data_IF_285627766307
#
_entry.id   IF_285627766307
#
_cell.length_a   1.000
_cell.length_b   1.000
_cell.length_c   1.000
_cell.angle_alpha   90.00
_cell.angle_beta   90.00
_cell.angle_gamma   90.00
#
_symmetry.space_group_name_H-M   'P 1'
#
loop_
_entity.id
_entity.type
_entity.pdbx_description
1 polymer ?
#
# COMPACT_ATOMS: atom_id res chain seq x y z
N UNK A 1 -16.86 -5.48 -19.17
CA UNK A 1 -16.28 -6.05 -17.89
C UNK A 1 -15.99 -4.91 -16.59
N UNK A 2 -16.66 -5.43 -15.42
CA UNK A 2 -15.71 -4.19 -14.16
C UNK A 2 -14.69 -4.58 -13.98
N UNK A 3 -13.94 -3.55 -13.86
CA UNK A 3 -12.48 -3.17 -13.84
C UNK A 3 -12.51 -3.16 -12.13
N UNK A 4 -12.54 -3.99 -11.54
CA UNK A 4 -12.22 -3.77 -10.03
C UNK A 4 -10.76 -3.93 -9.36
N UNK A 5 -10.64 -3.64 -8.60
CA UNK A 5 -9.12 -3.50 -8.00
C UNK A 5 -9.26 -4.04 -6.50
N UNK A 6 -8.31 -4.85 -6.36
CA UNK A 6 -8.10 -5.42 -4.64
C UNK A 6 -6.41 -3.98 -4.38
N UNK A 7 -6.63 -3.17 -3.53
CA UNK A 7 -5.67 -2.13 -3.20
C UNK A 7 -4.95 -2.81 -2.09
N UNK A 8 -3.78 -2.94 -1.97
CA UNK A 8 -3.09 -3.02 -0.75
C UNK A 8 -2.44 -2.21 -0.19
N UNK A 9 -2.23 -1.89 1.47
CA UNK A 9 -1.27 -1.34 1.70
C UNK A 9 0.24 -2.28 2.02
N UNK A 10 1.29 -1.87 2.29
CA UNK A 10 2.98 -2.28 2.14
C UNK A 10 3.00 -3.00 3.31
N UNK A 11 3.28 -1.93 4.32
CA UNK A 11 3.76 -2.14 5.81
C UNK A 11 2.60 -2.67 6.25
N UNK A 12 2.93 -3.85 6.69
CA UNK A 12 2.27 -4.75 7.96
C UNK A 12 1.15 -5.68 6.66
N UNK A 13 1.11 -5.28 6.01
CA UNK A 13 -0.07 -5.99 5.01
C UNK A 13 0.42 -7.04 3.76
N UNK A 14 1.63 -6.48 3.26
CA UNK A 14 2.24 -7.17 2.08
C UNK A 14 3.58 -7.53 2.64
N UNK A 15 4.35 -7.05 3.25
CA UNK A 15 5.47 -7.29 4.41
C UNK A 15 5.38 -7.23 5.59
N UNK A 16 6.04 -7.15 6.48
CA UNK A 16 6.02 -7.29 7.81
C UNK A 16 5.99 -5.60 8.28
N UNK A 17 5.32 -5.60 9.41
CA UNK A 17 5.46 -4.19 10.05
C UNK A 17 6.47 -3.87 10.88
N UNK A 18 7.56 -3.07 10.29
CA UNK A 18 8.65 -3.15 11.12
C UNK A 18 9.43 -1.67 11.23
N UNK A 19 8.54 -0.56 11.51
CA UNK A 19 8.66 0.77 10.87
C UNK A 19 9.14 1.59 9.68
N UNK A 20 9.99 2.18 10.16
CA UNK A 20 10.82 2.56 8.73
C UNK A 20 12.05 1.91 8.27
N UNK A 21 11.61 0.96 7.23
CA UNK A 21 12.19 -0.03 6.52
C UNK A 21 13.33 0.49 5.86
N UNK A 22 14.75 0.98 6.82
CA UNK A 22 15.68 1.57 6.10
C UNK A 22 16.79 0.79 5.63
N UNK A 23 16.96 -0.70 5.48
CA UNK A 23 17.68 -1.95 4.47
C UNK A 23 16.90 -2.84 3.81
N UNK A 24 17.67 -3.01 2.65
CA UNK A 24 16.51 -4.38 2.06
C UNK A 24 16.35 -5.47 2.79
N UNK A 25 17.77 -5.84 3.57
CA UNK A 25 17.33 -7.24 4.30
C UNK A 25 15.86 -7.26 5.62
N UNK A 26 15.85 -6.33 5.76
CA UNK A 26 14.80 -5.81 7.31
C UNK A 26 12.76 -5.96 6.26
N UNK A 27 13.12 -5.90 4.71
CA UNK A 27 11.95 -5.99 4.16
C UNK A 27 11.74 -7.53 4.01
N UNK A 28 10.40 -8.25 4.41
CA UNK A 28 9.88 -9.37 4.62
C UNK A 28 8.28 -9.77 4.30
N UNK A 29 8.41 -10.26 2.72
CA UNK A 29 7.20 -10.89 2.24
C UNK A 29 6.50 -11.40 3.01
N UNK A 30 4.74 -11.12 3.59
CA UNK A 30 4.49 -11.89 4.84
C UNK A 30 3.83 -13.63 3.60
N UNK A 31 4.36 -14.93 4.54
CA UNK A 31 3.86 -15.91 3.77
C UNK A 31 3.21 -16.34 2.91
N UNK A 32 2.21 -15.67 3.05
CA UNK A 32 1.01 -16.54 2.28
C UNK A 32 0.60 -14.77 1.14
N UNK A 33 1.18 -14.28 1.27
CA UNK A 33 1.04 -13.03 -0.03
C UNK A 33 1.22 -13.18 -1.33
N UNK A 34 1.96 -14.15 -1.64
CA UNK A 34 2.14 -14.66 -3.08
C UNK A 34 1.22 -15.17 -3.60
N UNK A 35 0.54 -15.52 -2.36
CA UNK A 35 -0.68 -16.71 -2.77
C UNK A 35 -1.97 -16.13 -2.72
N UNK A 36 -2.24 -14.64 -2.24
CA UNK A 36 -3.42 -13.87 -2.21
C UNK A 36 -3.36 -13.50 -3.06
N UNK A 37 -2.14 -12.97 -4.03
CA UNK A 37 -2.00 -11.80 -5.15
C UNK A 37 -2.53 -13.23 -6.23
N UNK A 38 -1.69 -14.14 -6.47
CA UNK A 38 -2.08 -15.24 -7.32
C UNK A 38 -3.63 -15.28 -7.64
N UNK A 39 -4.37 -15.60 -6.58
CA UNK A 39 -5.49 -15.81 -6.08
C UNK A 39 -6.54 -14.60 -6.85
N UNK A 40 -6.28 -13.70 -6.14
CA UNK A 40 -6.64 -12.21 -6.46
C UNK A 40 -6.87 -12.08 -8.22
N UNK A 41 -5.46 -12.66 -8.67
CA UNK A 41 -5.33 -12.13 -10.04
C UNK A 41 -6.06 -13.23 -11.36
N UNK A 42 -6.33 -14.54 -10.43
CA UNK A 42 -6.88 -15.65 -11.29
C UNK A 42 -8.71 -14.58 -11.30
N UNK A 43 -8.93 -14.21 -10.07
CA UNK A 43 -10.46 -13.99 -10.09
C UNK A 43 -10.81 -12.67 -11.13
N UNK A 44 -9.74 -11.90 -11.36
CA UNK A 44 -9.83 -10.96 -12.58
C UNK A 44 -10.15 -9.56 -11.73
N UNK A 45 -9.15 -9.52 -10.39
CA UNK A 45 -9.11 -8.20 -9.88
C UNK A 45 -7.73 -7.70 -10.57
N UNK A 46 -7.55 -6.37 -10.65
CA UNK A 46 -6.44 -5.86 -10.74
C UNK A 46 -5.71 -5.27 -9.48
N UNK A 47 -4.25 -5.88 -8.68
CA UNK A 47 -3.62 -5.73 -7.56
C UNK A 47 -2.92 -4.65 -7.18
N UNK A 48 -3.13 -3.95 -6.52
CA UNK A 48 -1.98 -2.38 -6.67
C UNK A 48 -2.08 -2.09 -5.24
N UNK A 49 -0.78 -1.88 -5.19
CA UNK A 49 -0.56 -1.93 -3.98
C UNK A 49 -0.19 -0.13 -3.50
N UNK A 50 -0.75 0.09 -2.61
CA UNK A 50 -1.00 1.77 -2.47
C UNK A 50 -0.67 2.27 -0.70
N UNK A 51 0.80 3.02 -0.67
CA UNK A 51 1.18 2.98 0.59
C UNK A 51 1.93 4.60 0.84
N UNK A 52 2.03 4.78 2.46
CA UNK A 52 2.24 5.59 2.86
C UNK A 52 4.17 5.84 3.49
N UNK A 53 4.40 6.10 2.72
CA UNK A 53 6.15 6.01 2.88
C UNK A 53 6.86 7.85 3.39
N UNK A 54 6.25 8.16 4.58
CA UNK A 54 6.36 9.21 4.83
C UNK A 54 8.51 8.88 5.73
N UNK A 55 9.06 8.07 5.08
CA UNK A 55 10.34 8.24 5.99
C UNK A 55 11.35 9.11 5.35
N UNK A 56 10.99 9.38 4.05
CA UNK A 56 11.82 10.12 3.15
C UNK A 56 11.80 11.45 3.44
N UNK A 57 9.81 11.69 4.04
CA UNK A 57 9.79 13.22 4.59
C UNK A 57 10.61 13.29 5.75
N UNK A 58 11.06 12.24 6.46
CA UNK A 58 11.32 12.43 8.17
C UNK A 58 12.81 12.29 7.88
N UNK A 59 13.99 12.58 6.86
CA UNK A 59 15.08 12.59 6.36
C UNK A 59 15.49 11.08 6.85
N UNK A 60 14.60 10.06 7.31
CA UNK A 60 15.43 8.62 7.72
C UNK A 60 16.37 7.97 6.51
N UNK A 61 15.82 8.07 5.21
CA UNK A 61 16.59 7.66 4.29
C UNK A 61 16.45 8.21 2.83
N UNK A 62 16.50 8.18 1.79
CA UNK A 62 16.72 8.73 0.50
C UNK A 62 15.47 8.16 -0.20
N UNK A 63 15.08 8.57 -0.95
CA UNK A 63 14.01 8.44 -1.93
C UNK A 63 14.19 7.09 -2.70
N UNK A 64 15.69 6.64 -3.10
CA UNK A 64 15.84 5.51 -3.63
C UNK A 64 15.97 4.74 -3.26
N UNK A 65 15.83 4.50 -1.99
CA UNK A 65 15.69 3.37 -1.15
C UNK A 65 14.19 2.21 -1.08
N UNK A 66 13.34 3.46 -1.34
CA UNK A 66 12.02 2.97 -1.25
C UNK A 66 11.82 2.67 -3.03
N UNK A 67 12.15 3.17 -3.93
CA UNK A 67 12.72 2.23 -5.48
C UNK A 67 12.98 0.91 -5.13
N UNK A 68 14.39 0.92 -4.32
CA UNK A 68 15.10 -0.87 -4.75
C UNK A 68 13.94 -1.59 -3.43
N UNK A 69 13.13 -0.88 -2.57
CA UNK A 69 12.60 -1.79 -1.94
C UNK A 69 11.41 -2.24 -2.71
N UNK A 70 10.79 -1.59 -3.62
CA UNK A 70 9.77 -1.57 -4.53
C UNK A 70 10.11 -2.75 -5.90
N UNK A 71 11.61 -2.60 -5.94
CA UNK A 71 11.90 -3.33 -7.16
C UNK A 71 12.18 -4.72 -6.66
N UNK A 72 12.99 -5.04 -5.37
CA UNK A 72 12.87 -5.98 -4.68
C UNK A 72 11.73 -7.19 -4.35
N UNK A 73 10.82 -6.26 -4.03
CA UNK A 73 9.19 -6.80 -3.84
C UNK A 73 8.43 -7.15 -5.22
N UNK A 74 8.96 -6.56 -6.07
CA UNK A 74 8.44 -6.92 -7.35
C UNK A 74 8.83 -8.01 -7.95
N UNK A 75 10.58 -8.57 -7.64
CA UNK A 75 11.28 -9.61 -7.98
C UNK A 75 10.64 -10.58 -7.46
N UNK A 76 10.78 -10.62 -6.06
CA UNK A 76 10.21 -11.55 -5.34
C UNK A 76 8.81 -12.42 -5.12
N UNK A 77 7.72 -11.51 -5.77
CA UNK A 77 6.48 -11.42 -5.97
C UNK A 77 6.70 -12.99 -7.11
N UNK A 78 7.38 -11.91 -8.52
CA UNK A 78 7.33 -13.06 -9.74
C UNK A 78 8.24 -14.12 -9.64
N UNK A 79 9.09 -14.42 -8.35
CA UNK A 79 9.52 -16.08 -8.35
C UNK A 79 8.45 -16.85 -7.66
N UNK A 80 7.92 -15.93 -7.02
CA UNK A 80 6.40 -16.82 -6.75
C UNK A 80 5.11 -16.92 -7.38
N UNK A 81 5.33 -16.85 -8.84
CA UNK A 81 4.13 -16.46 -10.01
C UNK A 81 3.60 -15.50 -9.50
N UNK A 82 3.72 -14.32 -9.11
CA UNK A 82 3.12 -13.26 -8.42
C UNK A 82 3.29 -11.78 -8.70
N UNK A 83 2.08 -11.05 -9.29
CA UNK A 83 2.47 -9.92 -10.12
C UNK A 83 1.20 -8.89 -9.68
N UNK A 84 1.90 -7.87 -8.90
CA UNK A 84 1.41 -6.44 -9.13
C UNK A 84 0.83 -5.60 -10.41
N UNK A 85 -0.55 -4.78 -10.75
CA UNK A 85 -0.26 -4.17 -11.87
C UNK A 85 0.16 -2.89 -11.74
N UNK A 86 0.55 -1.95 -10.32
CA UNK A 86 1.16 -1.21 -10.25
C UNK A 86 1.36 -0.93 -8.48
N UNK A 87 2.18 0.07 -8.27
CA UNK A 87 2.99 0.27 -6.92
C UNK A 87 2.09 1.57 -7.03
N UNK A 88 1.80 2.24 -5.93
CA UNK A 88 1.61 3.89 -5.72
C UNK A 88 1.91 3.98 -4.60
N UNK A 89 2.80 4.85 -4.14
CA UNK A 89 2.72 5.52 -2.81
C UNK A 89 2.97 6.92 -2.89
N UNK A 90 3.11 7.33 -1.31
CA UNK A 90 3.42 8.78 -1.03
C UNK A 90 4.70 9.30 -0.37
N UNK A 91 5.26 10.29 -0.41
CA UNK A 91 6.48 10.26 0.08
C UNK A 91 6.19 11.50 1.16
N UNK A 92 5.40 11.83 1.04
CA UNK A 92 4.78 13.13 1.50
C UNK A 92 4.41 13.40 3.40
N UNK A 93 4.87 14.15 4.27
CA UNK A 93 4.52 14.38 5.38
C UNK A 93 4.05 16.35 5.54
N UNK A 94 2.91 16.05 6.39
CA UNK A 94 2.57 17.64 6.82
C UNK A 94 3.87 18.35 8.06
N UNK A 95 4.12 17.81 8.87
CA UNK A 95 5.62 18.15 9.41
C UNK A 95 6.93 17.44 9.05
N UNK A 96 7.27 16.89 7.96
CA UNK A 96 8.24 16.49 7.67
C UNK A 96 9.43 17.71 7.84
N UNK A 97 10.64 16.75 8.29
CA UNK A 97 12.37 17.72 8.34
C UNK A 97 12.84 18.05 6.97
N UNK A 98 12.10 17.16 5.88
CA UNK A 98 12.84 17.65 4.73
C UNK A 98 11.89 18.32 4.10
N UNK A 99 12.36 19.44 3.69
CA UNK A 99 11.27 20.68 3.06
C UNK A 99 10.86 20.32 1.49
N UNK A 100 11.63 18.85 0.92
CA UNK A 100 11.07 18.35 -0.43
C UNK A 100 9.53 17.98 -0.57
N UNK A 101 9.93 17.32 1.25
CA UNK A 101 8.68 16.59 0.87
C UNK A 101 7.70 17.06 1.68
N UNK A 102 7.46 18.48 2.64
CA UNK A 102 6.77 18.96 3.78
C UNK A 102 6.10 19.26 2.80
N UNK A 103 4.60 18.50 2.54
CA UNK A 103 3.48 18.68 2.26
C UNK A 103 2.02 18.47 2.84
N UNK A 104 1.08 18.75 2.31
CA UNK A 104 -0.33 18.63 3.05
C UNK A 104 -1.00 17.96 1.42
N UNK A 105 -0.51 17.04 0.77
CA UNK A 105 -0.55 16.57 -0.60
C UNK A 105 -2.29 15.67 -0.77
N UNK A 106 -2.76 15.43 -1.60
CA UNK A 106 -3.71 14.97 -1.81
C UNK A 106 -3.57 13.45 -1.62
N UNK A 107 -2.54 13.18 -1.97
CA UNK A 107 -1.89 11.51 -2.16
C UNK A 107 -1.46 10.93 -0.83
N UNK A 108 -1.69 11.51 0.59
CA UNK A 108 -1.11 11.09 1.58
C UNK A 108 -2.70 9.93 2.34
N UNK A 109 -2.51 8.80 2.49
CA UNK A 109 -3.84 8.37 3.09
C UNK A 109 -3.89 8.64 4.37
N UNK A 110 -5.30 9.08 4.64
CA UNK A 110 -6.54 8.61 4.44
C UNK A 110 -6.46 9.47 3.09
N UNK A 111 -5.70 10.60 2.55
CA UNK A 111 -7.05 11.14 1.56
C UNK A 111 -6.73 10.08 0.25
N UNK A 112 -7.87 10.33 -0.82
CA UNK A 112 -7.90 9.13 -1.95
C UNK A 112 -6.70 9.73 -3.07
N UNK A 113 -6.00 10.13 -3.15
CA UNK A 113 -5.22 10.79 -4.45
C UNK A 113 -4.40 9.57 -5.08
N UNK A 114 -3.89 8.74 -4.28
CA UNK A 114 -3.15 7.43 -4.82
C UNK A 114 -4.50 6.40 -5.57
N UNK A 115 -5.57 6.23 -5.01
CA UNK A 115 -7.08 5.75 -5.44
C UNK A 115 -6.72 5.94 -6.87
N UNK A 116 -7.31 7.40 -6.81
CA UNK A 116 -7.57 8.21 -7.78
C UNK A 116 -6.74 8.09 -9.32
N UNK A 117 -5.52 8.01 -8.90
CA UNK A 117 -4.61 7.91 -9.58
C UNK A 117 -4.39 6.78 -10.77
N UNK A 118 -4.50 5.78 -9.43
CA UNK A 118 -4.71 4.15 -9.79
C UNK A 118 -6.67 4.11 -11.39
N UNK A 119 -7.40 4.91 -10.19
CA UNK A 119 -8.85 4.92 -10.98
C UNK A 119 -8.25 5.29 -12.30
N UNK A 120 -7.53 6.25 -12.84
CA UNK A 120 -7.31 6.90 -14.11
C UNK A 120 -6.32 6.02 -14.57
N UNK A 121 -5.25 5.53 -14.41
CA UNK A 121 -4.26 4.93 -15.04
C UNK A 121 -5.01 3.48 -15.91
N UNK A 122 -6.23 3.02 -15.22
CA UNK A 122 -6.68 1.13 -15.35
C UNK A 122 -8.35 1.31 -15.57
N UNK A 123 -8.78 2.86 -15.17
CA UNK A 123 -10.35 2.99 -15.64
C UNK A 123 -11.12 2.23 -14.86
N UNK A 124 -10.86 2.08 -12.91
CA UNK A 124 -11.60 1.36 -12.51
C UNK A 124 -12.91 1.76 -12.09
N UNK A 125 -13.26 0.27 -11.64
CA UNK A 125 -14.49 0.53 -10.59
C UNK A 125 -14.67 0.35 -9.64
N UNK A 126 -13.83 2.11 -8.80
CA UNK A 126 -13.56 1.81 -7.07
C UNK A 126 -14.51 1.47 -6.19
N UNK A 127 -15.69 2.12 -6.74
CA UNK A 127 -16.62 1.64 -5.74
C UNK A 127 -16.83 -0.20 -5.68
N UNK A 128 -16.77 -0.81 -6.57
CA UNK A 128 -16.58 -2.10 -6.41
C UNK A 128 -15.02 -2.67 -6.09
N UNK A 129 -14.49 -2.05 -5.73
CA UNK A 129 -13.33 -2.33 -5.79
C UNK A 129 -12.89 -2.79 -3.83
N UNK A 130 -11.79 -3.17 -3.34
CA UNK A 130 -11.21 -3.48 -1.87
C UNK A 130 -10.36 -2.60 -1.65
N UNK A 131 -10.04 -2.08 -0.06
CA UNK A 131 -8.43 -1.88 0.36
C UNK A 131 -8.57 -2.54 1.27
N UNK A 132 -7.26 -2.92 1.30
CA UNK A 132 -7.12 -4.39 2.41
C UNK A 132 -5.51 -3.63 2.72
N UNK A 133 -5.60 -3.54 4.04
CA UNK A 133 -4.54 -2.59 5.20
C UNK A 133 -4.56 -3.13 6.96
N UNK A 134 -3.82 -2.83 7.27
CA UNK A 134 -3.78 -3.18 8.74
C UNK A 134 -3.91 -1.98 9.52
N UNK A 135 -3.93 -0.64 9.39
CA UNK A 135 -4.65 0.62 9.85
C UNK A 135 -5.66 0.81 9.75
N UNK A 136 -6.17 1.32 10.75
CA UNK A 136 -7.96 2.26 10.34
C UNK A 136 -7.70 3.26 9.10
N UNK A 137 -6.59 3.86 9.21
CA UNK A 137 -6.63 4.74 7.86
C UNK A 137 -6.86 4.12 6.43
N UNK A 138 -6.36 3.08 6.35
CA UNK A 138 -6.55 2.29 5.07
C UNK A 138 -8.17 1.91 4.84
N UNK A 139 -9.04 2.34 6.24
CA UNK A 139 -10.43 1.88 6.06
C UNK A 139 -10.69 2.96 5.88
N UNK A 140 -10.91 3.70 6.45
CA UNK A 140 -11.37 5.34 6.53
C UNK A 140 -10.63 6.07 4.70
N UNK A 141 -9.49 5.74 4.29
CA UNK A 141 -9.43 5.75 2.99
C UNK A 141 -10.05 5.00 2.20
N UNK A 142 -10.56 3.38 1.71
CA UNK A 142 -11.36 2.68 1.70
C UNK A 142 -12.76 3.61 1.94
N UNK A 143 -13.56 3.89 2.94
CA UNK A 143 -14.49 4.83 2.68
C UNK A 143 -14.76 6.17 1.99
N UNK A 144 -13.58 6.64 1.98
CA UNK A 144 -13.28 8.20 1.55
C UNK A 144 -13.76 7.62 0.08
N UNK A 145 -13.51 6.39 -0.45
CA UNK A 145 -13.73 6.32 -2.14
C UNK A 145 -14.47 5.11 -2.31
N UNK A 146 -15.35 4.73 -1.64
CA UNK A 146 -16.53 4.57 -1.38
C UNK A 146 -15.99 2.41 -1.76
N UNK A 147 -15.13 2.63 -1.59
CA UNK A 147 -14.09 0.71 -1.63
C UNK A 147 -14.73 0.13 -0.26
N UNK A 148 -14.77 -0.85 -0.38
CA UNK A 148 -15.07 -1.95 0.79
C UNK A 148 -13.85 -2.27 1.56
N UNK A 149 -13.50 -1.55 2.86
CA UNK A 149 -12.65 -2.13 3.63
C UNK A 149 -12.26 -3.01 4.28
N UNK A 150 -11.19 -4.04 4.39
CA UNK A 150 -10.75 -5.08 4.85
C UNK A 150 -9.63 -4.61 5.71
N UNK A 151 -9.56 -4.87 7.33
CA UNK A 151 -9.05 -5.01 8.10
C UNK A 151 -8.40 -6.06 8.49
N UNK A 152 -6.96 -6.49 8.74
CA UNK A 152 -6.50 -7.99 8.74
C UNK A 152 -5.55 -7.59 9.94
N UNK A 153 -5.20 -8.80 10.33
CA UNK A 153 -4.38 -8.82 11.58
C UNK A 153 -3.62 -9.09 11.66
N UNK A 154 -2.79 -9.22 10.74
CA UNK A 154 -0.74 -8.49 10.52
C UNK A 154 -1.30 -7.17 11.25
N UNK A 155 0.33 -7.06 11.14
CA UNK A 155 1.06 -5.33 11.51
C UNK A 155 0.53 -5.17 12.83
N UNK A 156 -0.07 -3.74 12.64
CA UNK A 156 -0.85 -2.87 13.86
C UNK A 156 -2.01 -3.47 13.96
N UNK A 157 -2.73 -4.60 12.67
CA UNK A 157 -4.32 -4.78 12.95
C UNK A 157 -4.96 -5.25 14.37
N UNK A 158 -4.46 -6.00 14.86
CA UNK A 158 -4.86 -6.37 16.50
C UNK A 158 -4.98 -5.77 17.35
N UNK A 159 -3.89 -4.27 17.07
CA UNK A 159 -3.91 -3.06 18.31
C UNK A 159 -4.83 -2.20 17.48
N UNK A 160 -5.46 -2.06 16.52
CA UNK A 160 -6.17 -0.84 16.04
C UNK A 160 -7.61 -1.76 16.25
N UNK A 161 -7.80 -2.72 16.13
CA UNK A 161 -9.13 -3.51 16.62
C UNK A 161 -9.13 -3.71 17.65
N UNK A 162 -8.44 -3.50 18.70
CA UNK A 162 -8.73 -4.09 19.72
C UNK A 162 -8.77 -2.86 20.90
N UNK A 163 -7.81 -1.69 20.62
CA UNK A 163 -7.16 -0.77 21.39
C UNK A 163 -7.82 1.13 20.64
N UNK A 164 -7.95 0.66 19.43
CA UNK A 164 -8.42 2.12 19.22
C UNK A 164 -9.98 2.17 18.53
#
# INVERSE_FOLDING_TARGET
MSNQAVFLDRDGTVNEEMGYINHPDRFIILPQVPEAIRLLKKNNFKVILVSNQAGVAKGYFPIELIEEIHQILQERLRKEDATLDAIYYCPHHPQASVSLYKKDCSCRKPKPGLIYKAQKDFNLAVNKSYVVGDRFKDIELAHNVGAKGILILTGYGKGELRYI
#
